data_IF_201617304884
#
_entry.id   IF_201617304884
#
_cell.length_a   1.000
_cell.length_b   1.000
_cell.length_c   1.000
_cell.angle_alpha   90.00
_cell.angle_beta   90.00
_cell.angle_gamma   90.00
#
_symmetry.space_group_name_H-M   'P 1'
#
loop_
_entity.id
_entity.type
_entity.pdbx_description
1 polymer ?
#
# COMPACT_ATOMS: atom_id res chain seq x y z
N UNK A 1 11.98 17.40 6.40
CA UNK A 1 11.27 16.17 5.91
C UNK A 1 10.89 16.64 4.72
N UNK A 2 11.07 16.16 3.15
CA UNK A 2 10.58 17.00 2.09
C UNK A 2 9.02 16.39 2.31
N UNK A 3 8.57 17.66 1.47
CA UNK A 3 7.57 17.81 0.77
C UNK A 3 7.09 18.53 -0.77
N UNK A 4 5.86 18.02 -1.32
CA UNK A 4 5.38 18.10 -2.93
C UNK A 4 3.84 18.91 -2.83
N UNK A 5 4.10 20.22 -2.84
CA UNK A 5 2.69 20.79 -3.05
C UNK A 5 2.14 20.48 -4.53
N UNK A 6 1.00 19.90 -4.16
CA UNK A 6 -0.43 19.36 -5.29
C UNK A 6 -1.63 21.00 -5.20
N UNK A 7 -2.49 20.96 -6.35
CA UNK A 7 -3.66 21.22 -6.23
C UNK A 7 -4.45 21.07 -5.11
N UNK A 8 -4.51 19.94 -4.62
CA UNK A 8 -5.14 19.53 -3.11
C UNK A 8 -4.52 20.00 -1.73
N UNK A 9 -3.42 20.43 -2.07
CA UNK A 9 -2.64 20.51 -0.79
C UNK A 9 -1.34 20.10 -1.08
N UNK A 10 -0.43 20.22 0.35
CA UNK A 10 0.72 19.33 0.83
C UNK A 10 0.43 17.77 0.66
N UNK A 11 1.76 17.11 -0.11
CA UNK A 11 2.14 15.43 0.54
C UNK A 11 3.51 15.43 0.86
N UNK A 12 4.13 14.99 2.29
CA UNK A 12 4.80 14.39 3.04
C UNK A 12 5.77 13.26 1.88
N UNK A 13 6.64 13.32 2.02
CA UNK A 13 7.33 12.13 1.82
C UNK A 13 9.09 12.04 2.32
N UNK A 14 9.19 10.71 2.27
CA UNK A 14 10.99 10.20 2.12
C UNK A 14 11.59 9.74 1.47
N UNK A 15 12.63 10.32 1.06
CA UNK A 15 13.50 9.31 0.04
C UNK A 15 14.78 9.07 0.70
N UNK A 16 15.07 7.76 1.52
CA UNK A 16 16.35 7.18 1.65
C UNK A 16 16.99 6.39 0.61
N UNK A 17 18.35 6.98 0.16
CA UNK A 17 18.82 6.70 -0.77
C UNK A 17 20.77 6.32 0.49
N UNK A 18 20.51 4.83 0.50
CA UNK A 18 21.98 4.60 1.30
C UNK A 18 22.91 3.59 0.28
N UNK A 19 22.73 3.31 -1.10
CA UNK A 19 23.10 2.82 -1.98
C UNK A 19 25.14 3.16 -1.62
N UNK A 20 25.40 1.89 -1.84
CA UNK A 20 26.76 2.36 -2.01
C UNK A 20 27.63 3.07 -3.31
N UNK A 21 28.64 3.19 -3.41
CA UNK A 21 28.95 4.41 -4.59
C UNK A 21 29.21 3.60 -5.66
N UNK A 22 29.42 2.61 -6.06
CA UNK A 22 29.45 1.39 -6.88
C UNK A 22 28.41 0.88 -7.40
N UNK A 23 27.20 1.36 -6.92
CA UNK A 23 25.83 0.97 -7.62
C UNK A 23 25.47 1.81 -8.54
N UNK A 24 25.18 2.47 -9.27
CA UNK A 24 25.31 3.22 -10.48
C UNK A 24 23.74 3.56 -11.04
N UNK A 25 23.01 4.77 -11.24
CA UNK A 25 21.60 4.65 -11.17
C UNK A 25 20.57 4.03 -10.38
N UNK A 26 20.71 3.61 -9.29
CA UNK A 26 20.23 2.80 -8.12
C UNK A 26 18.08 3.11 -8.79
N UNK A 27 17.70 1.97 -8.74
CA UNK A 27 16.13 2.04 -8.99
C UNK A 27 15.61 2.22 -7.66
N UNK A 28 14.34 2.78 -7.79
CA UNK A 28 13.63 3.68 -6.92
C UNK A 28 12.66 2.29 -6.96
N UNK A 29 12.41 2.02 -5.14
CA UNK A 29 10.94 1.58 -4.79
C UNK A 29 9.74 2.71 -4.16
N UNK A 30 8.71 2.42 -4.76
CA UNK A 30 7.77 3.81 -4.46
C UNK A 30 6.91 2.50 -3.82
N UNK A 31 6.60 3.39 -2.27
CA UNK A 31 5.69 2.61 -1.17
C UNK A 31 4.19 2.95 -0.73
N UNK A 32 3.47 2.58 -1.57
CA UNK A 32 2.06 3.12 -0.81
C UNK A 32 1.43 2.23 0.10
N UNK A 33 1.10 2.96 1.17
CA UNK A 33 0.43 1.93 2.59
C UNK A 33 -0.93 2.18 2.36
N UNK A 34 -1.96 1.34 3.13
CA UNK A 34 -3.20 1.47 3.05
C UNK A 34 -4.35 2.48 3.70
N UNK A 35 -5.36 1.87 4.10
CA UNK A 35 -5.94 3.02 4.67
C UNK A 35 -5.69 2.62 6.62
N UNK A 36 -6.09 4.29 6.77
CA UNK A 36 -5.98 4.10 8.28
C UNK A 36 -4.58 3.94 9.08
N UNK A 37 -3.31 4.29 8.08
CA UNK A 37 -1.87 4.00 8.79
C UNK A 37 -1.44 5.00 8.13
N UNK A 38 0.17 5.13 8.26
CA UNK A 38 1.47 6.36 7.55
C UNK A 38 2.54 5.28 7.16
N UNK A 39 3.25 6.03 6.38
CA UNK A 39 4.51 5.71 5.78
C UNK A 39 5.42 4.73 6.38
N UNK A 40 4.66 4.84 7.82
CA UNK A 40 6.03 4.27 9.15
C UNK A 40 5.63 2.62 8.95
N UNK A 41 4.66 2.02 8.63
CA UNK A 41 4.90 0.38 8.31
C UNK A 41 6.00 -0.11 7.42
N UNK A 42 6.62 0.70 6.72
CA UNK A 42 7.49 0.63 6.07
C UNK A 42 8.58 0.74 6.30
N UNK A 43 9.14 0.80 7.94
CA UNK A 43 10.09 1.11 8.21
C UNK A 43 11.04 -0.22 8.47
N UNK A 44 10.55 -1.19 8.97
CA UNK A 44 11.26 -2.79 9.00
C UNK A 44 11.78 -3.38 7.29
N UNK A 45 11.26 -2.65 6.18
CA UNK A 45 11.63 -2.97 5.00
C UNK A 45 13.15 -2.32 4.72
N UNK A 46 13.09 -0.89 4.67
CA UNK A 46 14.08 0.13 4.77
C UNK A 46 15.74 -1.17 4.51
N UNK A 47 16.14 -1.03 5.56
CA UNK A 47 16.99 -2.14 5.48
C UNK A 47 17.14 -3.08 5.08
N UNK A 48 16.47 -4.22 4.81
CA UNK A 48 16.23 -5.28 3.48
C UNK A 48 16.67 -4.68 2.10
N UNK A 49 16.22 -3.58 1.75
CA UNK A 49 16.61 -2.83 0.41
C UNK A 49 17.23 -2.07 -0.06
N UNK A 50 17.78 -1.04 1.30
CA UNK A 50 18.45 0.26 0.99
C UNK A 50 20.24 0.11 0.32
N UNK A 51 20.44 -0.63 0.15
CA UNK A 51 21.76 -1.02 -0.15
C UNK A 51 22.02 -1.45 -1.63
N UNK A 52 20.76 -1.36 -2.05
CA UNK A 52 20.33 -1.34 -3.73
C UNK A 52 19.51 -0.53 -4.50
N UNK A 53 18.76 -0.19 -3.57
CA UNK A 53 17.37 0.60 -4.19
C UNK A 53 17.40 2.42 -3.35
N UNK A 54 16.77 3.10 -4.43
CA UNK A 54 16.24 4.46 -3.15
C UNK A 54 15.05 3.69 -2.95
N UNK A 55 14.56 4.30 -1.63
CA UNK A 55 13.36 3.76 -1.23
C UNK A 55 12.46 4.98 -0.58
N UNK A 56 11.88 5.15 -1.38
CA UNK A 56 10.76 6.14 -1.45
C UNK A 56 9.36 5.63 -0.82
N UNK A 57 9.05 6.41 0.41
CA UNK A 57 7.36 6.40 1.15
C UNK A 57 7.09 7.68 1.43
N UNK A 58 5.97 7.62 1.40
CA UNK A 58 4.82 9.00 1.07
C UNK A 58 3.64 8.90 2.24
N UNK A 59 3.20 9.82 3.02
CA UNK A 59 1.82 9.63 3.76
C UNK A 59 0.86 9.93 2.67
N UNK A 60 0.39 9.05 2.43
CA UNK A 60 -1.17 9.05 1.48
C UNK A 60 -2.55 10.54 1.87
N UNK A 61 -2.56 11.17 0.96
CA UNK A 61 -3.26 12.19 1.61
C UNK A 61 -4.97 11.72 2.80
N UNK A 62 -4.99 12.39 3.01
CA UNK A 62 -5.84 12.70 4.29
C UNK A 62 -5.00 11.79 5.68
N UNK A 63 -3.84 11.20 6.00
CA UNK A 63 -2.99 10.36 6.81
C UNK A 63 -1.63 11.39 6.85
N UNK A 64 -1.00 10.84 8.27
CA UNK A 64 0.14 11.30 8.78
C UNK A 64 0.50 12.59 8.31
N UNK A 65 1.52 13.00 7.85
CA UNK A 65 1.81 14.37 7.56
C UNK A 65 1.56 15.04 6.37
N UNK A 66 0.90 14.42 5.58
CA UNK A 66 0.31 14.85 4.04
C UNK A 66 -1.22 15.64 5.03
N UNK A 67 -1.77 16.16 4.25
CA UNK A 67 -2.42 17.17 3.80
C UNK A 67 -3.91 16.18 4.41
N UNK A 68 -4.63 16.46 5.06
CA UNK A 68 -5.87 16.26 5.54
C UNK A 68 -6.85 17.06 4.91
N UNK A 69 -7.39 16.70 3.86
CA UNK A 69 -8.71 17.68 3.17
C UNK A 69 -9.80 17.82 3.97
N UNK A 70 -10.77 18.45 3.57
CA UNK A 70 -12.47 18.55 4.20
C UNK A 70 -12.61 17.97 3.96
N UNK A 71 -14.23 17.66 4.74
CA UNK A 71 -14.95 16.60 4.57
C UNK A 71 -15.73 16.53 3.22
N UNK A 72 -15.73 17.98 2.15
CA UNK A 72 -16.14 18.10 0.84
C UNK A 72 -15.37 17.22 -0.24
N UNK A 73 -14.34 17.10 -0.44
CA UNK A 73 -13.01 16.75 -0.26
C UNK A 73 -13.56 15.08 -1.32
N UNK A 74 -13.98 15.23 -2.94
CA UNK A 74 -14.28 13.88 -3.56
C UNK A 74 -13.10 13.26 -3.99
N UNK A 75 -12.81 12.06 -3.49
CA UNK A 75 -12.02 10.77 -3.46
C UNK A 75 -11.98 10.12 -4.62
N UNK A 76 -10.79 10.09 -5.20
CA UNK A 76 -10.98 9.18 -6.30
C UNK A 76 -9.52 8.55 -6.44
N UNK A 77 -9.42 7.23 -7.40
CA UNK A 77 -8.51 6.84 -7.43
C UNK A 77 -7.22 7.84 -8.69
N UNK A 78 -7.62 8.09 -9.50
CA UNK A 78 -7.39 8.95 -10.49
C UNK A 78 -6.57 10.80 -9.83
N UNK A 79 -7.28 10.66 -8.56
CA UNK A 79 -6.70 11.70 -7.78
C UNK A 79 -5.39 11.44 -6.63
N UNK A 80 -5.84 9.91 -6.11
CA UNK A 80 -4.24 9.80 -5.74
C UNK A 80 -3.35 9.14 -6.51
N UNK A 81 -3.82 8.82 -7.96
CA UNK A 81 -2.41 8.13 -8.46
C UNK A 81 -1.89 9.72 -9.02
N UNK A 82 -2.46 10.74 -9.31
CA UNK A 82 -2.05 12.08 -9.09
C UNK A 82 -0.97 12.54 -8.18
N UNK A 83 -1.36 12.08 -7.13
CA UNK A 83 -0.72 12.31 -6.04
C UNK A 83 0.87 11.17 -6.18
N UNK A 84 0.58 10.28 -6.44
CA UNK A 84 1.92 8.93 -6.42
C UNK A 84 2.67 9.79 -7.74
N UNK A 85 2.48 10.02 -8.82
CA UNK A 85 2.78 11.14 -9.83
C UNK A 85 4.04 12.07 -9.35
N UNK A 86 3.12 12.96 -8.94
CA UNK A 86 3.59 14.32 -8.14
C UNK A 86 4.80 13.62 -6.97
N UNK A 87 4.74 12.69 -6.06
CA UNK A 87 5.40 12.36 -5.11
C UNK A 87 6.63 11.47 -6.17
N UNK A 88 6.38 11.13 -7.13
CA UNK A 88 7.78 10.36 -7.59
C UNK A 88 8.13 11.06 -8.28
N UNK A 89 7.63 12.44 -8.90
CA UNK A 89 8.65 13.37 -9.85
C UNK A 89 9.08 14.37 -9.09
N UNK A 90 8.67 14.38 -7.42
CA UNK A 90 9.55 15.44 -6.76
C UNK A 90 11.02 14.26 -6.08
N UNK A 91 10.69 13.44 -6.37
CA UNK A 91 11.74 12.63 -5.89
C UNK A 91 12.96 12.15 -6.66
N UNK A 92 12.36 12.49 -7.86
CA UNK A 92 13.38 12.39 -9.48
C UNK A 92 13.67 10.80 -9.75
N UNK A 93 11.74 10.12 -9.36
CA UNK A 93 11.96 8.61 -9.86
C UNK A 93 10.92 8.76 -11.51
N UNK A 94 11.64 8.62 -12.39
CA UNK A 94 10.89 8.71 -13.70
C UNK A 94 10.37 7.21 -13.76
N UNK A 95 11.48 6.17 -13.44
CA UNK A 95 10.47 4.83 -13.57
C UNK A 95 10.88 4.50 -11.72
N UNK A 96 9.95 3.57 -11.71
CA UNK A 96 9.58 3.05 -10.28
C UNK A 96 9.24 1.62 -10.15
N UNK A 97 9.76 0.57 -9.24
CA UNK A 97 8.94 -0.38 -8.74
C UNK A 97 7.85 -0.02 -7.73
N UNK A 98 6.93 -0.29 -7.67
CA UNK A 98 5.72 0.10 -6.74
C UNK A 98 5.40 -0.84 -6.34
N UNK A 99 5.42 -0.73 -4.59
CA UNK A 99 4.57 -1.45 -3.51
C UNK A 99 3.65 -1.21 -2.83
N UNK A 100 2.31 -1.75 -2.93
CA UNK A 100 1.29 -0.72 -2.02
C UNK A 100 0.64 -1.71 -1.53
N UNK A 101 0.15 -1.83 -0.42
CA UNK A 101 -0.38 -2.71 1.10
C UNK A 101 -2.27 -2.26 1.02
N UNK A 102 -2.58 -3.04 0.86
CA UNK A 102 -4.27 -2.80 1.14
C UNK A 102 -4.62 -2.48 -0.54
N UNK A 103 -5.52 -1.09 0.23
CA UNK A 103 -5.58 0.13 -0.52
C UNK A 103 -4.86 0.96 -1.87
N UNK A 104 -3.44 0.76 -0.92
CA UNK A 104 -2.10 0.79 -1.70
C UNK A 104 -1.98 -0.29 -2.53
N UNK A 105 -2.73 -1.31 -2.59
CA UNK A 105 -1.96 -2.51 -3.89
C UNK A 105 -3.22 -2.32 -5.04
N UNK A 106 -4.32 -2.10 -4.40
CA UNK A 106 -5.37 -1.57 -5.74
C UNK A 106 -4.87 -0.11 -6.23
N UNK A 107 -4.07 0.74 -5.68
CA UNK A 107 -3.77 1.91 -6.37
C UNK A 107 -2.51 0.93 -7.45
N UNK A 108 -1.37 0.23 -6.86
CA UNK A 108 -0.95 -0.48 -7.71
C UNK A 108 -1.47 -1.26 -9.44
N UNK A 109 -2.14 -1.60 -8.99
CA UNK A 109 -2.87 -2.19 -9.68
C UNK A 109 -3.96 -1.30 -11.17
N UNK A 110 -4.33 -0.21 -10.27
CA UNK A 110 -4.81 1.13 -11.37
C UNK A 110 -3.75 1.65 -12.00
N UNK A 111 -2.65 1.79 -11.82
CA UNK A 111 -1.40 2.38 -12.20
C UNK A 111 -0.85 1.45 -13.11
N UNK A 112 -0.72 0.01 -13.09
CA UNK A 112 -0.65 -1.21 -13.86
C UNK A 112 -1.64 -0.80 -15.25
N UNK A 113 -2.32 -0.52 -15.31
CA UNK A 113 -3.90 -0.14 -16.08
C UNK A 113 -3.37 0.91 -16.67
N UNK A 114 -3.36 2.09 -16.42
CA UNK A 114 -3.07 3.79 -16.88
C UNK A 114 -2.13 4.29 -16.69
N UNK A 115 -0.46 3.70 -16.18
CA UNK A 115 0.40 4.52 -16.23
C UNK A 115 1.51 3.56 -15.95
N UNK A 116 1.32 2.81 -16.80
CA UNK A 116 2.37 1.38 -17.26
C UNK A 116 4.25 2.10 -17.16
N UNK A 117 3.67 3.56 -18.31
CA UNK A 117 5.52 3.21 -18.59
C UNK A 117 5.54 3.91 -17.65
N UNK A 118 5.71 4.84 -16.26
CA UNK A 118 6.06 4.62 -15.02
C UNK A 118 6.64 4.01 -14.21
N UNK A 119 5.85 2.33 -14.54
CA UNK A 119 6.07 1.23 -13.75
C UNK A 119 7.47 0.31 -14.30
N UNK A 120 8.35 -0.24 -12.76
CA UNK A 120 9.21 -1.19 -14.01
C UNK A 120 8.58 -2.32 -13.09
N UNK A 121 7.88 -2.94 -11.40
CA UNK A 121 6.84 -3.50 -11.83
C UNK A 121 6.32 -3.70 -10.66
N UNK A 122 5.22 -4.22 -10.41
CA UNK A 122 3.96 -3.99 -9.35
C UNK A 122 3.90 -5.04 -8.36
N UNK A 123 4.21 -4.40 -7.18
CA UNK A 123 3.91 -5.99 -6.20
C UNK A 123 2.73 -5.08 -5.51
N UNK A 124 1.15 -5.58 -5.49
CA UNK A 124 -0.04 -5.82 -4.62
C UNK A 124 0.34 -6.19 -3.13
N UNK A 125 -0.12 -5.96 -2.21
CA UNK A 125 0.21 -6.65 -1.00
C UNK A 125 -1.25 -6.73 -0.23
N UNK A 126 -1.74 -7.60 -0.22
CA UNK A 126 -3.43 -7.97 0.42
C UNK A 126 -4.44 -7.19 -0.33
N UNK A 127 -4.45 -7.20 -1.37
CA UNK A 127 -5.34 -6.09 -1.97
C UNK A 127 -6.42 -6.45 -2.69
N UNK A 128 -7.33 -5.85 -2.53
CA UNK A 128 -8.57 -5.71 -3.39
C UNK A 128 -8.60 -5.76 -4.79
N UNK A 129 -9.06 -5.80 -5.36
CA UNK A 129 -9.42 -5.43 -6.95
C UNK A 129 -10.86 -5.28 -7.12
N UNK A 130 -11.30 -5.34 -6.93
CA UNK A 130 -12.91 -5.13 -6.84
C UNK A 130 -13.84 -4.83 -5.65
N UNK A 131 -14.01 -3.96 -5.37
CA UNK A 131 -14.49 -3.11 -4.59
C UNK A 131 -16.13 -3.89 -3.60
N UNK A 132 -16.83 -4.52 -4.77
CA UNK A 132 -18.10 -4.94 -4.58
C UNK A 132 -17.75 -6.09 -3.50
N UNK A 133 -16.17 -6.62 -3.62
CA UNK A 133 -16.11 -8.02 -2.77
C UNK A 133 -15.61 -7.61 -1.38
N UNK A 134 -15.50 -6.41 -0.94
CA UNK A 134 -15.08 -5.99 0.17
C UNK A 134 -16.46 -5.19 1.29
N UNK A 135 -17.27 -5.70 0.87
CA UNK A 135 -18.74 -5.35 1.59
C UNK A 135 -18.17 -4.92 3.41
N UNK A 136 -17.54 -5.42 4.32
CA UNK A 136 -17.14 -5.15 5.23
C UNK A 136 -16.69 -4.05 5.49
N UNK A 137 -16.67 -3.12 4.56
CA UNK A 137 -16.32 -1.42 4.43
C UNK A 137 -17.75 -0.47 4.62
N UNK A 138 -18.81 -1.42 4.52
CA UNK A 138 -20.58 -0.62 4.27
C UNK A 138 -20.13 -0.09 6.30
N UNK A 139 -20.10 -1.04 6.87
CA UNK A 139 -20.25 -1.23 7.81
C UNK A 139 -19.48 -0.26 8.72
N UNK A 140 -18.07 0.66 8.35
CA UNK A 140 -17.28 1.15 9.11
C UNK A 140 -18.03 2.64 9.30
N UNK A 141 -19.14 3.40 8.96
CA UNK A 141 -19.47 4.13 8.89
C UNK A 141 -20.35 4.31 10.67
N UNK A 142 -21.44 3.46 10.45
CA UNK A 142 -22.13 3.16 11.79
C UNK A 142 -21.02 2.67 13.14
N UNK A 143 -20.62 2.04 12.62
CA UNK A 143 -19.04 1.44 13.59
C UNK A 143 -18.20 2.65 14.55
N UNK A 144 -17.84 3.05 13.72
CA UNK A 144 -16.91 4.82 13.84
C UNK A 144 -17.85 5.57 14.76
N UNK A 145 -19.46 6.09 14.03
CA UNK A 145 -20.54 6.83 14.83
C UNK A 145 -20.33 6.20 16.06
N UNK A 146 -20.97 5.06 16.82
CA UNK A 146 -21.02 4.21 17.64
C UNK A 146 -19.92 4.09 18.58
N UNK A 147 -18.74 3.75 18.26
CA UNK A 147 -17.58 3.66 18.90
C UNK A 147 -16.40 4.75 19.21
N UNK A 148 -16.32 5.63 18.52
CA UNK A 148 -15.37 6.10 18.06
C UNK A 148 -14.02 5.84 17.25
N UNK A 149 -13.01 6.59 17.09
CA UNK A 149 -11.97 6.35 16.10
C UNK A 149 -11.43 4.72 17.38
N UNK A 150 -11.40 5.00 18.57
CA UNK A 150 -10.58 4.10 19.30
C UNK A 150 -11.10 2.72 19.20
N UNK A 151 -12.41 2.83 19.47
CA UNK A 151 -13.01 0.94 18.93
C UNK A 151 -13.09 0.77 18.02
N UNK A 152 -13.22 0.93 16.95
CA UNK A 152 -12.95 1.54 15.60
C UNK A 152 -11.45 0.65 15.39
N UNK A 153 -10.27 1.54 16.16
CA UNK A 153 -8.52 0.68 16.07
C UNK A 153 -8.80 -0.44 16.43
N UNK A 154 -9.63 -0.74 17.69
CA UNK A 154 -9.16 -2.00 18.29
C UNK A 154 -10.11 -2.77 17.67
N UNK A 155 -10.99 -2.64 16.81
CA UNK A 155 -11.72 -4.23 16.37
C UNK A 155 -11.14 -4.34 15.25
N UNK A 156 -9.98 -3.59 14.32
CA UNK A 156 -9.49 -3.25 13.46
C UNK A 156 -7.73 -4.55 13.57
N UNK A 157 -7.23 -4.03 14.75
CA UNK A 157 -6.06 -4.68 15.35
C UNK A 157 -6.46 -5.86 15.34
N UNK A 158 -7.47 -6.35 16.23
CA UNK A 158 -7.46 -7.58 15.95
C UNK A 158 -7.68 -8.88 14.40
N UNK A 159 -8.24 -7.68 13.43
CA UNK A 159 -8.38 -8.59 12.23
C UNK A 159 -7.58 -8.38 11.27
N UNK A 160 -6.46 -7.30 12.04
CA UNK A 160 -5.19 -7.48 11.32
C UNK A 160 -3.63 -8.20 11.50
N UNK A 161 -3.81 -8.52 12.94
CA UNK A 161 -2.92 -8.95 13.98
C UNK A 161 -3.07 -10.20 14.18
N UNK A 162 -2.40 -11.72 14.17
CA UNK A 162 -2.87 -12.43 15.51
C UNK A 162 -2.49 -11.70 16.99
N UNK A 163 -3.16 -12.52 17.52
CA UNK A 163 -2.50 -12.60 19.20
C UNK A 163 -1.27 -12.59 19.33
N UNK A 164 -0.57 -11.66 19.79
CA UNK A 164 1.07 -12.17 19.97
C UNK A 164 2.03 -11.49 18.67
N UNK A 165 1.23 -11.89 17.21
CA UNK A 165 1.86 -12.22 16.45
C UNK A 165 2.94 -10.18 15.60
N UNK A 166 2.93 -9.44 16.54
CA UNK A 166 3.66 -8.25 16.74
C UNK A 166 4.16 -7.91 18.54
N UNK A 167 5.61 -7.10 18.20
CA UNK A 167 5.40 -6.96 19.51
C UNK A 167 4.51 -5.62 20.50
N UNK A 168 4.68 -5.74 21.71
CA UNK A 168 3.61 -4.88 22.24
C UNK A 168 4.04 -3.38 22.02
N UNK A 169 4.93 -2.80 21.37
CA UNK A 169 5.58 -1.42 21.07
C UNK A 169 5.16 -1.43 19.82
N UNK A 170 5.33 -2.43 18.64
CA UNK A 170 4.68 -2.58 17.66
C UNK A 170 3.14 -2.33 17.74
N UNK A 171 2.54 -2.90 18.49
CA UNK A 171 1.20 -3.00 18.39
C UNK A 171 0.31 -1.51 19.10
N UNK A 172 1.07 -0.77 20.30
CA UNK A 172 0.86 0.22 20.07
C UNK A 172 0.74 1.31 19.31
N UNK A 173 2.23 1.25 18.57
CA UNK A 173 2.16 2.25 17.62
C UNK A 173 1.04 2.15 16.90
N UNK A 174 1.04 0.83 16.09
CA UNK A 174 -0.49 0.87 14.98
C UNK A 174 -1.52 1.45 15.87
N UNK A 175 -1.99 0.92 16.30
CA UNK A 175 -3.44 0.79 17.04
C UNK A 175 -3.50 2.33 17.64
N UNK A 176 -1.89 3.49 18.26
CA UNK A 176 -2.56 5.12 18.22
C UNK A 176 -2.14 5.77 16.79
N UNK A 177 -1.74 5.10 15.67
CA UNK A 177 -1.61 5.64 14.93
C UNK A 177 -3.33 5.79 13.72
N UNK A 178 -3.60 3.98 13.82
CA UNK A 178 -4.43 4.30 13.21
C UNK A 178 -5.97 4.54 13.87
N UNK A 179 -5.63 5.35 15.63
CA UNK A 179 -6.96 5.27 16.69
C UNK A 179 -7.04 7.18 15.91
N UNK A 180 -5.55 7.80 15.35
CA UNK A 180 -5.84 9.19 15.71
C UNK A 180 -5.90 9.38 14.13
N UNK A 181 -6.29 8.72 13.23
CA UNK A 181 -6.64 9.18 11.92
C UNK A 181 -8.30 9.75 11.63
N UNK A 182 -8.32 10.95 10.51
CA UNK A 182 -9.32 11.44 10.45
C UNK A 182 -10.30 10.57 9.67
N UNK A 183 -11.46 10.73 10.60
CA UNK A 183 -12.63 9.42 10.30
C UNK A 183 -13.10 9.73 8.94
N UNK A 184 -12.96 11.31 8.83
CA UNK A 184 -13.76 11.36 7.01
C UNK A 184 -12.63 10.96 5.80
N UNK A 185 -11.69 10.99 6.32
CA UNK A 185 -10.68 10.51 5.30
C UNK A 185 -10.64 8.86 4.98
N UNK A 186 -10.67 8.12 6.35
CA UNK A 186 -10.76 7.02 6.21
C UNK A 186 -12.12 6.45 5.65
N UNK A 187 -12.99 7.23 5.99
CA UNK A 187 -14.90 6.58 5.04
C UNK A 187 -14.57 7.25 3.72
N UNK A 188 -13.77 8.16 3.42
CA UNK A 188 -13.92 8.44 2.31
C UNK A 188 -12.70 7.77 1.13
N UNK A 189 -11.67 7.15 1.89
CA UNK A 189 -11.13 5.82 1.21
C UNK A 189 -11.90 4.95 1.23
N UNK A 190 -12.72 4.41 2.07
CA UNK A 190 -13.16 3.33 2.15
C UNK A 190 -14.63 3.46 0.94
N UNK A 191 -15.03 4.24 0.65
CA UNK A 191 -16.45 4.70 -0.44
C UNK A 191 -15.56 4.89 -1.86
N UNK A 192 -14.74 5.39 -1.79
CA UNK A 192 -13.88 4.83 -3.04
C UNK A 192 -13.08 3.45 -3.50
N UNK A 193 -12.71 2.86 -2.05
CA UNK A 193 -12.63 1.95 -2.87
C UNK A 193 -14.26 0.75 -2.70
N UNK A 194 -14.89 0.94 -2.13
CA UNK A 194 -15.99 0.09 -3.08
C UNK A 194 -16.74 0.14 -4.05
N UNK A 195 -15.94 1.64 -4.91
CA UNK A 195 -16.58 1.58 -5.99
C UNK A 195 -15.47 1.33 -7.33
N UNK A 196 -14.31 0.99 -6.82
CA UNK A 196 -13.76 0.46 -7.55
C UNK A 196 -13.64 -1.21 -8.02
N UNK A 197 -13.83 -1.10 -9.20
CA UNK A 197 -14.04 -2.40 -10.09
C UNK A 197 -13.16 -2.77 -11.67
N UNK A 198 -11.55 -3.24 -11.50
CA UNK A 198 -10.34 -3.25 -12.40
C UNK A 198 -10.07 -4.79 -12.83
N UNK A 199 -11.66 -5.69 -12.40
CA UNK A 199 -11.79 -7.14 -13.04
C UNK A 199 -11.83 -7.51 -14.80
N UNK A 200 -12.24 -6.40 -15.09
CA UNK A 200 -11.72 -5.96 -16.68
C UNK A 200 -10.61 -6.06 -17.19
N UNK A 201 -10.14 -5.40 -16.45
CA UNK A 201 -8.77 -4.36 -17.27
C UNK A 201 -7.21 -5.32 -16.29
N UNK A 202 -7.15 -6.01 -15.77
CA UNK A 202 -6.36 -6.64 -14.61
C UNK A 202 -5.44 -7.83 -16.36
N UNK A 203 -6.46 -8.22 -17.41
CA UNK A 203 -5.46 -8.52 -18.15
C UNK A 203 -4.35 -7.66 -19.19
N UNK A 204 -5.02 -6.60 -19.14
CA UNK A 204 -4.19 -5.08 -19.87
C UNK A 204 -2.93 -4.58 -19.00
N UNK A 205 -2.20 -5.43 -18.01
CA UNK A 205 -1.37 -5.31 -17.48
C UNK A 205 -0.10 -5.69 -18.30
N UNK A 206 0.48 -5.13 -18.26
CA UNK A 206 1.72 -5.88 -18.99
C UNK A 206 2.93 -5.55 -18.26
N UNK A 207 2.99 -5.25 -17.29
CA UNK A 207 4.40 -5.12 -15.94
C UNK A 207 4.54 -6.12 -15.31
N UNK A 208 5.57 -6.56 -14.97
CA UNK A 208 5.53 -7.69 -13.57
C UNK A 208 4.93 -7.54 -13.06
N UNK A 209 4.32 -8.49 -12.49
CA UNK A 209 3.46 -8.39 -11.20
C UNK A 209 3.93 -9.58 -9.90
N UNK A 210 4.01 -8.83 -8.80
CA UNK A 210 4.40 -9.75 -7.75
C UNK A 210 3.32 -9.66 -6.58
N UNK A 211 2.77 -10.67 -6.17
CA UNK A 211 1.43 -10.86 -5.21
C UNK A 211 1.98 -11.43 -4.11
N UNK A 212 1.77 -10.36 -2.50
CA UNK A 212 1.73 -11.20 -1.53
C UNK A 212 0.96 -11.25 -0.62
N UNK A 213 0.44 -12.33 -0.57
CA UNK A 213 -0.61 -12.29 0.53
C UNK A 213 -1.21 -13.30 1.78
N UNK A 214 -1.69 -12.78 2.31
CA UNK A 214 -1.52 -13.70 3.85
C UNK A 214 -3.12 -14.50 3.50
N UNK A 215 -2.00 -15.63 4.31
CA UNK A 215 -3.04 -17.03 4.17
C UNK A 215 -4.34 -16.94 4.87
N UNK A 216 -4.70 -16.48 5.75
CA UNK A 216 -5.58 -15.73 7.31
C UNK A 216 -5.96 -14.55 7.17
N UNK A 217 -6.02 -13.69 5.99
CA UNK A 217 -6.55 -12.22 5.68
C UNK A 217 -8.38 -12.36 6.40
N UNK A 218 -8.72 -11.77 7.33
CA UNK A 218 -10.43 -12.00 7.52
C UNK A 218 -10.83 -11.02 6.22
N UNK A 219 -10.37 -9.97 5.95
CA UNK A 219 -10.42 -8.92 4.89
C UNK A 219 -10.73 -9.58 4.01
N UNK A 220 -9.50 -10.10 3.40
CA UNK A 220 -9.35 -10.04 2.20
C UNK A 220 -9.03 -11.87 1.54
N UNK A 221 -9.61 -12.41 1.42
CA UNK A 221 -9.77 -14.20 1.25
C UNK A 221 -8.21 -14.65 0.20
N UNK A 222 -7.85 -15.33 0.17
CA UNK A 222 -6.58 -15.47 -0.94
C UNK A 222 -7.49 -15.89 -2.04
N UNK A 223 -8.07 -15.70 -2.12
CA UNK A 223 -9.35 -16.61 -3.44
C UNK A 223 -9.17 -15.19 -4.45
N UNK A 224 -9.28 -13.94 -3.57
CA UNK A 224 -9.29 -12.45 -4.64
C UNK A 224 -7.80 -12.63 -4.32
N UNK A 225 -6.63 -12.61 -4.22
CA UNK A 225 -5.39 -12.61 -4.55
C UNK A 225 -5.27 -14.01 -5.63
N UNK A 226 -5.42 -14.91 -5.97
CA UNK A 226 -5.73 -15.89 -6.87
C UNK A 226 -6.62 -15.61 -8.10
N UNK A 227 -7.58 -14.66 -8.20
CA UNK A 227 -8.27 -14.21 -9.19
C UNK A 227 -7.64 -13.02 -9.73
N UNK A 228 -6.69 -11.83 -8.48
CA UNK A 228 -5.76 -11.50 -9.53
C UNK A 228 -4.64 -11.69 -10.42
N UNK A 229 -3.50 -13.19 -9.44
CA UNK A 229 -3.08 -13.79 -10.54
C UNK A 229 -3.11 -14.54 -11.49
N UNK A 230 -4.22 -15.19 -11.71
CA UNK A 230 -5.03 -15.94 -12.84
C UNK A 230 -5.55 -14.53 -13.99
N UNK A 231 -5.67 -13.43 -13.72
CA UNK A 231 -5.87 -12.12 -14.67
C UNK A 231 -4.64 -11.71 -15.38
N UNK A 232 -3.53 -11.88 -14.67
CA UNK A 232 -2.27 -11.07 -15.22
C UNK A 232 -1.40 -12.25 -15.35
N UNK A 233 -0.89 -12.14 -16.78
CA UNK A 233 -0.13 -13.59 -17.55
C UNK A 233 1.18 -13.35 -17.08
N UNK A 234 1.78 -12.13 -16.93
CA UNK A 234 3.22 -11.93 -16.22
C UNK A 234 3.25 -11.38 -14.57
N UNK A 235 2.60 -12.53 -13.67
CA UNK A 235 2.44 -12.65 -12.44
C UNK A 235 3.09 -13.56 -11.61
N UNK A 236 3.53 -13.71 -10.24
CA UNK A 236 4.14 -14.33 -9.39
C UNK A 236 3.40 -14.22 -8.13
N UNK A 237 3.15 -15.17 -7.19
CA UNK A 237 2.06 -15.06 -5.70
C UNK A 237 3.18 -15.50 -4.91
N UNK A 238 3.20 -15.00 -4.04
CA UNK A 238 3.96 -15.53 -2.48
C UNK A 238 2.83 -15.50 -1.61
N UNK A 239 2.67 -16.53 -0.67
CA UNK A 239 1.40 -16.68 -0.01
C UNK A 239 1.99 -17.00 1.27
N UNK A 240 2.06 -15.95 2.19
CA UNK A 240 2.72 -15.91 3.68
C UNK A 240 1.84 -16.58 4.39
N UNK A 241 2.47 -17.25 5.23
CA UNK A 241 1.62 -18.82 6.03
C UNK A 241 1.37 -17.56 7.35
N UNK A 242 0.57 -18.43 8.23
CA UNK A 242 0.25 -17.43 9.24
C UNK A 242 0.32 -16.20 9.46
N UNK A 243 -0.25 -15.10 8.73
CA UNK A 243 -0.28 -13.84 8.62
C UNK A 243 -1.95 -13.66 8.37
N UNK A 244 -2.02 -12.71 9.07
CA UNK A 244 -3.51 -11.66 8.49
C UNK A 244 -3.17 -10.70 8.05
N UNK A 245 -4.00 -9.35 7.92
CA UNK A 245 -3.73 -8.47 6.59
C UNK A 245 -3.00 -7.74 6.94
N UNK A 246 -2.34 -7.29 8.18
CA UNK A 246 -1.46 -6.66 8.27
C UNK A 246 0.05 -7.14 7.90
N UNK A 247 0.11 -8.11 7.37
CA UNK A 247 1.37 -8.99 6.48
C UNK A 247 2.64 -8.34 6.76
N UNK A 248 2.59 -7.00 5.93
CA UNK A 248 3.65 -6.51 5.42
C UNK A 248 4.80 -5.53 6.59
N UNK A 249 3.32 -5.66 7.57
CA UNK A 249 4.29 -5.29 8.81
C UNK A 249 4.54 -6.62 10.11
N UNK A 250 3.98 -7.14 9.87
CA UNK A 250 4.28 -8.29 10.98
C UNK A 250 5.19 -8.99 10.41
N UNK A 251 4.89 -9.28 8.89
CA UNK A 251 6.37 -10.29 8.42
C UNK A 251 7.19 -9.47 7.56
N UNK A 252 7.89 -8.02 7.59
CA UNK A 252 8.23 -7.00 6.90
C UNK A 252 9.42 -7.88 6.25
N UNK A 253 10.48 -8.02 7.08
CA UNK A 253 11.43 -8.62 6.54
C UNK A 253 11.64 -10.26 5.82
N UNK A 254 10.45 -10.73 5.79
CA UNK A 254 9.95 -11.99 4.49
C UNK A 254 9.50 -11.27 3.32
N UNK A 255 8.87 -10.42 3.84
CA UNK A 255 8.20 -9.47 2.35
C UNK A 255 9.09 -9.18 1.49
N UNK A 256 10.18 -7.97 2.03
CA UNK A 256 11.08 -7.55 1.86
C UNK A 256 12.25 -8.16 0.88
N UNK A 257 12.57 -9.47 1.64
CA UNK A 257 13.46 -10.36 0.89
C UNK A 257 12.95 -10.98 -0.33
N UNK A 258 11.34 -11.39 -0.07
CA UNK A 258 10.09 -11.85 -1.15
C UNK A 258 10.50 -10.62 -2.63
N UNK A 259 10.41 -9.72 -2.39
CA UNK A 259 10.17 -8.24 -3.53
C UNK A 259 11.60 -8.09 -4.15
N UNK A 260 12.55 -8.28 -3.03
CA UNK A 260 14.09 -8.72 -3.55
C UNK A 260 14.42 -9.44 -4.61
N UNK A 261 13.62 -10.90 -4.09
CA UNK A 261 14.42 -11.75 -4.95
C UNK A 261 13.58 -11.53 -6.27
N UNK A 262 12.30 -10.92 -6.00
CA UNK A 262 11.29 -10.97 -7.61
C UNK A 262 12.52 -9.98 -8.85
N UNK A 263 12.35 -8.47 -7.69
CA UNK A 263 13.05 -7.72 -8.62
C UNK A 263 14.64 -8.20 -9.70
N UNK A 264 15.71 -9.14 -8.28
CA UNK A 264 16.56 -9.67 -9.10
C UNK A 264 16.23 -10.61 -10.05
N UNK A 265 15.40 -11.16 -10.15
CA UNK A 265 14.71 -11.82 -11.29
C UNK A 265 14.68 -11.53 -12.57
N UNK A 266 14.07 -10.05 -12.58
CA UNK A 266 13.56 -9.26 -13.83
C UNK A 266 15.06 -8.68 -14.25
N UNK A 267 15.87 -8.42 -13.54
CA UNK A 267 17.17 -8.05 -13.89
C UNK A 267 18.17 -8.84 -14.92
N UNK A 268 17.71 -10.14 -14.79
CA UNK A 268 18.03 -10.97 -15.39
C UNK A 268 17.80 -11.57 -16.83
N UNK A 269 16.41 -11.14 -16.84
CA UNK A 269 15.84 -11.36 -18.14
C UNK A 269 15.89 -9.95 -19.11
#
# INVERSE_FOLDING_TARGET
MPTVNTNNGQLHYDLVDTTPPWVKSPETILFHHGVAINSGIWSSWIPELSDKYRILTFDVRGYGQSHIPDESFEWSFEGLAQDVMAIADAAGAENFHFVGESMGGAMGLYLGIHRPDRLLSITPCTSPHNGGKVQWLVEWRDFIAEHGMEGWSERMMERRFFPGGISKDSEKWFASTQSSCSSHSILGHGEMLLDVNLSSDLGAITKPVHLIAADSSPFLPLTITSEIHNSIPNSELDVIAKARHGVVFSHAALCARSLRAFINRLEQT
#
